data_IF_447312955016
#
_entry.id   IF_447312955016
#
_cell.length_a   1.000
_cell.length_b   1.000
_cell.length_c   1.000
_cell.angle_alpha   90.00
_cell.angle_beta   90.00
_cell.angle_gamma   90.00
#
_symmetry.space_group_name_H-M   'P 1'
#
loop_
_entity.id
_entity.type
_entity.pdbx_description
1 polymer ?
#
# COMPACT_ATOMS: atom_id res chain seq x y z
N UNK A 1 -21.92 6.77 22.01
CA UNK A 1 -20.59 6.89 22.01
C UNK A 1 -20.32 7.02 23.79
N UNK A 2 -19.92 6.52 24.52
CA UNK A 2 -19.32 7.06 25.90
C UNK A 2 -18.27 8.31 26.08
N UNK A 3 -17.42 8.77 24.83
CA UNK A 3 -16.30 9.50 25.01
C UNK A 3 -15.88 9.61 23.51
N UNK A 4 -15.10 10.67 23.25
CA UNK A 4 -14.37 10.92 21.92
C UNK A 4 -13.77 10.06 21.29
N UNK A 5 -12.83 9.26 22.20
CA UNK A 5 -12.21 7.90 21.57
C UNK A 5 -13.64 6.80 20.75
N UNK A 6 -14.24 6.52 21.52
CA UNK A 6 -15.64 5.99 20.78
C UNK A 6 -15.78 6.63 19.16
N UNK A 7 -16.01 7.92 20.05
CA UNK A 7 -16.64 8.58 18.03
C UNK A 7 -15.56 8.39 17.37
N UNK A 8 -14.57 8.98 17.60
CA UNK A 8 -13.47 8.55 16.63
C UNK A 8 -13.07 7.27 16.04
N UNK A 9 -13.02 6.44 17.17
CA UNK A 9 -13.34 4.80 16.55
C UNK A 9 -14.55 4.46 15.92
N UNK A 10 -15.89 4.91 15.94
CA UNK A 10 -16.85 4.58 14.88
C UNK A 10 -16.85 5.27 13.70
N UNK A 11 -15.73 6.27 13.34
CA UNK A 11 -15.57 7.42 12.17
C UNK A 11 -14.62 6.40 11.33
N UNK A 12 -13.64 6.26 11.83
CA UNK A 12 -12.32 5.74 10.98
C UNK A 12 -11.98 4.31 10.60
N UNK A 13 -12.86 3.42 11.84
CA UNK A 13 -12.71 1.96 11.97
C UNK A 13 -13.13 1.00 10.64
N UNK A 14 -14.58 1.95 10.24
CA UNK A 14 -15.12 1.14 9.06
C UNK A 14 -14.22 1.34 8.02
N UNK A 15 -13.37 2.55 7.57
CA UNK A 15 -12.73 3.12 6.34
C UNK A 15 -10.98 2.02 6.40
N UNK A 16 -10.84 1.82 7.54
CA UNK A 16 -9.62 1.22 7.91
C UNK A 16 -9.42 -0.03 7.49
N UNK A 17 -11.03 -1.04 7.81
CA UNK A 17 -11.09 -2.03 7.74
C UNK A 17 -11.57 -2.13 5.80
N UNK A 18 -12.05 -1.20 5.84
CA UNK A 18 -12.59 -1.35 4.21
C UNK A 18 -11.06 -0.93 3.16
N UNK A 19 -10.46 -0.36 3.28
CA UNK A 19 -8.88 -0.48 2.72
C UNK A 19 -8.40 -1.41 3.00
N UNK A 20 -8.11 -1.82 4.21
CA UNK A 20 -7.33 -3.20 4.46
C UNK A 20 -8.18 -4.65 3.55
N UNK A 21 -9.29 -4.34 3.40
CA UNK A 21 -9.84 -5.83 2.86
C UNK A 21 -9.57 -5.23 1.08
N UNK A 22 -9.69 -4.69 0.86
CA UNK A 22 -9.93 -3.83 -0.55
C UNK A 22 -8.49 -4.39 -0.93
N UNK A 23 -7.51 -4.08 -0.51
CA UNK A 23 -6.26 -4.44 -0.46
C UNK A 23 -5.54 -6.16 -0.16
N UNK A 24 -5.84 -6.79 0.42
CA UNK A 24 -5.73 -7.92 0.26
C UNK A 24 -6.51 -8.65 -0.84
N UNK A 25 -7.81 -8.05 -1.29
CA UNK A 25 -8.29 -8.81 -2.29
C UNK A 25 -7.56 -8.20 -4.19
N UNK A 26 -6.77 -7.19 -3.98
CA UNK A 26 -6.16 -6.83 -4.61
C UNK A 26 -5.22 -8.08 -4.49
N UNK A 27 -4.33 -7.82 -3.52
CA UNK A 27 -3.19 -8.51 -3.72
C UNK A 27 -3.81 -10.37 -3.80
N UNK A 28 -4.97 -10.74 -3.30
CA UNK A 28 -4.70 -12.26 -3.93
C UNK A 28 -5.52 -12.23 -5.31
N UNK A 29 -5.79 -11.57 -6.05
CA UNK A 29 -6.32 -11.38 -7.10
C UNK A 29 -5.29 -11.62 -8.13
N UNK A 30 -4.21 -10.68 -7.76
CA UNK A 30 -3.24 -11.25 -8.72
C UNK A 30 -2.19 -12.12 -8.18
N UNK A 31 -2.23 -12.95 -7.26
CA UNK A 31 -1.74 -13.86 -6.81
C UNK A 31 -2.71 -15.18 -7.14
N UNK A 32 -3.75 -15.62 -7.72
CA UNK A 32 -4.27 -16.02 -8.52
C UNK A 32 -4.83 -16.22 -10.49
N UNK A 33 -3.40 -14.73 -10.24
CA UNK A 33 -3.12 -15.65 -12.01
C UNK A 33 -2.27 -16.27 -12.50
N UNK A 34 -2.24 -17.00 -13.52
CA UNK A 34 -0.36 -18.00 -13.75
C UNK A 34 0.66 -16.95 -13.56
N UNK A 35 1.35 -17.98 -13.64
CA UNK A 35 2.83 -17.17 -12.54
C UNK A 35 3.46 -16.16 -14.31
N UNK A 36 3.50 -16.81 -15.62
CA UNK A 36 3.55 -16.03 -16.55
C UNK A 36 2.69 -14.42 -16.98
N UNK A 37 0.88 -14.32 -16.04
CA UNK A 37 0.58 -13.64 -16.65
C UNK A 37 1.04 -12.06 -15.15
N UNK A 38 1.23 -13.11 -14.14
CA UNK A 38 1.32 -12.14 -13.16
C UNK A 38 3.01 -10.96 -13.29
N UNK A 39 4.23 -11.84 -14.26
CA UNK A 39 5.18 -11.52 -14.43
C UNK A 39 5.04 -10.30 -15.65
N UNK A 40 4.01 -10.61 -16.26
CA UNK A 40 3.73 -9.90 -17.45
C UNK A 40 2.55 -8.64 -17.52
N UNK A 41 1.80 -8.62 -16.12
CA UNK A 41 0.85 -7.58 -16.23
C UNK A 41 1.09 -6.89 -14.51
N UNK A 42 2.81 -7.27 -13.88
CA UNK A 42 2.55 -6.77 -12.75
C UNK A 42 2.54 -5.16 -12.46
N UNK A 43 3.05 -4.32 -13.63
CA UNK A 43 3.02 -3.37 -13.85
C UNK A 43 1.90 -2.97 -13.83
N UNK A 44 1.11 -2.99 -14.34
CA UNK A 44 -0.44 -2.86 -14.84
C UNK A 44 -1.17 -3.04 -13.62
N UNK A 45 -1.40 -4.04 -13.17
CA UNK A 45 -2.01 -4.58 -11.54
C UNK A 45 -1.33 -3.87 -10.16
N UNK A 46 -0.50 -3.76 -10.19
CA UNK A 46 -0.03 -2.61 -8.97
C UNK A 46 -0.52 -1.16 -9.46
N UNK A 47 -0.27 -0.36 -10.67
CA UNK A 47 -1.01 0.63 -10.62
C UNK A 47 -2.47 0.42 -10.22
N UNK A 48 -2.98 -0.25 -10.72
CA UNK A 48 -4.42 -0.28 -11.16
C UNK A 48 -4.68 -0.29 -9.54
N UNK A 49 -3.94 -1.24 -9.02
CA UNK A 49 -4.76 -2.11 -7.26
C UNK A 49 -4.18 -0.48 -6.65
N UNK A 50 -3.24 0.00 -6.96
CA UNK A 50 -2.79 1.38 -5.87
C UNK A 50 -3.79 2.50 -6.21
N UNK A 51 -4.18 2.93 -7.35
CA UNK A 51 -5.68 3.43 -7.62
C UNK A 51 -6.81 3.10 -6.77
N UNK A 52 -7.24 1.69 -7.22
CA UNK A 52 -8.36 1.30 -6.14
C UNK A 52 -8.16 2.35 -4.95
N UNK A 53 -7.06 1.95 -4.31
CA UNK A 53 -7.09 2.48 -2.72
C UNK A 53 -7.26 4.03 -2.80
N UNK A 54 -6.58 4.90 -3.90
CA UNK A 54 -6.56 6.06 -3.83
C UNK A 54 -7.55 6.58 -3.91
N UNK A 55 -8.74 6.14 -4.79
CA UNK A 55 -10.29 6.55 -5.15
C UNK A 55 -10.83 6.56 -3.73
N UNK A 56 -10.63 5.02 -3.04
CA UNK A 56 -11.17 4.57 -2.21
C UNK A 56 -11.18 5.63 -0.72
N UNK A 57 -9.72 6.95 -0.83
CA UNK A 57 -9.63 7.39 0.22
C UNK A 57 -10.22 8.90 -0.06
N UNK A 58 -10.77 8.78 -1.49
CA UNK A 58 -11.18 10.34 -2.01
C UNK A 58 -12.65 10.47 -1.46
N UNK A 59 -13.45 8.98 -1.63
CA UNK A 59 -14.86 8.62 -1.28
C UNK A 59 -14.64 8.62 -0.16
N UNK A 60 -13.66 8.26 0.91
CA UNK A 60 -14.19 8.02 1.85
C UNK A 60 -13.24 9.83 2.81
N UNK A 61 -13.04 11.04 1.76
CA UNK A 61 -11.80 11.86 2.28
C UNK A 61 -12.07 12.53 3.78
N UNK A 62 -13.21 12.71 4.26
CA UNK A 62 -12.81 13.28 5.56
C UNK A 62 -12.45 12.21 6.64
N UNK A 63 -13.29 10.84 6.63
CA UNK A 63 -12.83 10.30 7.15
C UNK A 63 -11.36 9.72 7.63
N UNK A 64 -10.74 10.46 6.47
CA UNK A 64 -8.91 9.85 6.13
C UNK A 64 -8.21 11.47 6.45
N UNK A 65 -8.89 12.17 6.71
CA UNK A 65 -8.51 13.41 6.85
C UNK A 65 -8.32 13.69 8.96
N UNK A 66 -9.19 13.04 8.81
CA UNK A 66 -10.07 12.89 10.57
C UNK A 66 -8.68 11.61 10.96
N UNK A 67 -8.98 10.46 10.43
CA UNK A 67 -7.71 9.16 10.46
C UNK A 67 -6.01 9.84 10.67
N UNK A 68 -5.88 10.47 9.85
CA UNK A 68 -4.80 11.13 9.68
C UNK A 68 -4.02 12.50 10.54
N UNK A 69 -5.11 13.21 10.75
CA UNK A 69 -4.86 14.15 11.62
C UNK A 69 -5.13 13.80 13.27
N UNK A 70 -5.96 13.39 13.64
CA UNK A 70 -6.03 12.59 15.31
C UNK A 70 -5.87 11.63 15.67
N UNK A 71 -4.70 10.75 14.92
CA UNK A 71 -4.84 8.60 14.91
C UNK A 71 -3.82 8.74 16.24
N UNK A 72 -2.86 10.03 16.36
CA UNK A 72 -1.80 10.23 17.24
C UNK A 72 -2.63 9.64 18.80
N UNK A 73 -1.56 8.78 19.62
CA UNK A 73 -1.96 8.61 21.05
C UNK A 73 -3.28 7.48 20.96
N UNK A 74 -3.87 7.44 19.88
CA UNK A 74 -5.19 6.53 19.58
C UNK A 74 -4.29 4.95 19.30
N UNK A 75 -5.57 3.54 19.85
CA UNK A 75 -5.27 2.51 19.27
C UNK A 75 -4.74 2.52 17.39
N UNK A 76 -5.24 3.59 16.41
CA UNK A 76 -5.54 3.79 15.05
C UNK A 76 -4.22 4.23 14.73
N UNK A 77 -3.07 4.66 15.88
CA UNK A 77 -1.46 5.35 15.50
C UNK A 77 -0.89 4.54 14.55
N UNK A 78 -0.83 3.01 14.68
CA UNK A 78 -0.03 2.32 13.41
C UNK A 78 -0.98 1.87 12.71
N UNK A 79 -2.26 2.25 11.96
CA UNK A 79 -3.06 1.65 11.18
C UNK A 79 -2.60 0.99 9.69
N UNK A 80 -1.41 1.71 9.39
CA UNK A 80 -0.71 1.63 8.19
C UNK A 80 0.43 -0.10 8.13
N UNK A 81 0.77 -0.37 9.38
CA UNK A 81 1.16 -1.41 9.92
C UNK A 81 0.81 -2.98 9.30
N UNK A 82 -0.63 -2.53 9.25
CA UNK A 82 -1.73 -3.84 8.66
C UNK A 82 -1.18 -4.14 7.01
N UNK A 83 -1.29 -2.94 6.43
CA UNK A 83 -0.84 -2.73 4.72
C UNK A 83 0.08 -3.15 4.68
N UNK A 84 1.12 -2.80 5.07
CA UNK A 84 2.81 -2.82 5.46
C UNK A 84 2.84 -4.26 5.29
N UNK A 85 2.31 -4.93 6.26
CA UNK A 85 2.29 -6.62 6.38
C UNK A 85 1.60 -7.22 5.16
N UNK A 86 0.72 -6.99 4.65
CA UNK A 86 0.26 -7.45 3.32
C UNK A 86 1.15 -7.15 2.59
N UNK A 87 1.07 -6.12 2.14
CA UNK A 87 2.52 -5.80 1.00
C UNK A 87 3.40 -6.74 1.61
N UNK A 88 4.13 -6.79 2.26
CA UNK A 88 5.67 -7.53 2.22
C UNK A 88 5.25 -8.88 2.00
N UNK A 89 4.51 -9.41 2.73
CA UNK A 89 3.80 -11.09 2.47
C UNK A 89 3.72 -11.42 0.93
N UNK A 90 2.72 -10.47 0.28
CA UNK A 90 2.64 -11.18 -0.98
C UNK A 90 4.24 -10.23 -1.88
N UNK A 91 4.82 -9.42 -1.89
CA UNK A 91 5.99 -9.47 -2.49
C UNK A 91 7.11 -10.08 -2.48
N UNK A 92 7.16 -11.04 -1.01
CA UNK A 92 7.80 -12.61 -1.30
C UNK A 92 7.20 -13.37 -1.99
N UNK A 93 5.97 -13.55 -2.13
CA UNK A 93 5.23 -14.86 -3.24
C UNK A 93 5.59 -14.08 -4.44
N UNK A 94 5.53 -12.99 -4.99
CA UNK A 94 5.82 -12.59 -6.02
C UNK A 94 7.38 -13.35 -6.34
N UNK A 95 8.39 -12.50 -5.67
CA UNK A 95 9.74 -12.79 -5.72
C UNK A 95 10.07 -14.13 -5.62
N UNK A 96 9.32 -14.93 -4.93
CA UNK A 96 9.52 -16.46 -4.95
C UNK A 96 8.66 -16.93 -6.72
N UNK A 97 7.75 -16.48 -7.18
CA UNK A 97 7.14 -17.26 -8.09
C UNK A 97 8.23 -16.31 -9.46
N UNK A 98 8.68 -14.96 -8.94
CA UNK A 98 9.49 -14.74 -10.65
C UNK A 98 11.18 -15.37 -10.35
N UNK A 99 11.54 -16.33 -8.93
CA UNK A 99 12.55 -16.52 -9.05
C UNK A 99 13.53 -15.75 -8.58
N UNK A 100 13.52 -14.56 -8.03
CA UNK A 100 14.11 -13.82 -7.45
C UNK A 100 14.49 -13.88 -6.22
N UNK A 101 14.81 -15.34 -5.57
CA UNK A 101 15.16 -15.40 -4.17
C UNK A 101 16.32 -15.24 -3.55
N UNK A 102 17.87 -14.62 -4.10
CA UNK A 102 18.84 -14.00 -3.47
C UNK A 102 18.63 -13.14 -2.54
N UNK A 103 17.71 -12.24 -2.34
CA UNK A 103 17.50 -11.44 -1.60
C UNK A 103 16.64 -11.96 -0.63
N UNK A 104 16.10 -13.45 -0.41
CA UNK A 104 15.23 -13.71 0.37
C UNK A 104 16.01 -14.57 1.56
N UNK A 105 15.73 -14.34 3.22
CA UNK A 105 16.55 -14.77 4.13
C UNK A 105 17.73 -14.01 4.73
N UNK A 106 17.89 -12.93 3.61
CA UNK A 106 18.88 -11.51 4.32
C UNK A 106 18.05 -10.34 5.12
N UNK A 107 18.69 -10.53 6.68
CA UNK A 107 18.32 -9.75 7.39
C UNK A 107 18.25 -8.54 6.79
N UNK A 108 18.92 -8.09 6.31
CA UNK A 108 19.33 -6.37 5.87
C UNK A 108 18.58 -5.91 4.91
N UNK A 109 18.19 -7.10 3.76
CA UNK A 109 17.27 -7.10 2.75
C UNK A 109 15.13 -6.75 3.16
N UNK A 110 15.58 -7.87 3.89
CA UNK A 110 14.16 -7.98 4.41
C UNK A 110 13.68 -6.86 5.36
N UNK A 111 14.75 -6.20 6.22
CA UNK A 111 14.87 -4.84 6.71
C UNK A 111 14.62 -3.86 5.72
N UNK A 112 15.53 -3.67 4.49
CA UNK A 112 15.31 -2.57 3.30
C UNK A 112 13.78 -2.61 2.99
N UNK A 113 13.10 -4.17 2.85
CA UNK A 113 11.96 -4.31 2.09
C UNK A 113 11.01 -3.58 2.62
N UNK A 114 10.99 -3.92 4.32
CA UNK A 114 9.51 -3.31 5.06
C UNK A 114 9.80 -1.67 5.00
N UNK A 115 11.08 -1.04 5.52
CA UNK A 115 11.27 0.32 5.33
C UNK A 115 10.61 1.04 4.15
N UNK A 116 11.16 0.56 2.92
CA UNK A 116 10.86 1.23 1.88
C UNK A 116 9.05 1.05 1.29
N UNK A 117 8.65 0.08 1.82
CA UNK A 117 6.71 -0.72 1.66
C UNK A 117 6.68 0.54 2.95
N UNK A 118 6.72 0.38 3.60
CA UNK A 118 6.61 1.62 4.60
C UNK A 118 6.05 2.89 4.45
N UNK A 119 8.06 2.86 3.71
CA UNK A 119 7.63 4.98 2.95
C UNK A 119 6.70 5.05 1.82
N UNK A 120 6.37 3.73 1.14
CA UNK A 120 5.73 3.77 0.18
C UNK A 120 4.00 4.43 0.43
N UNK A 121 3.91 3.10 1.37
CA UNK A 121 2.26 4.03 2.35
C UNK A 121 1.92 4.99 2.86
N UNK A 122 3.09 6.01 3.67
CA UNK A 122 3.32 6.73 4.12
C UNK A 122 3.28 8.37 2.89
N UNK A 123 4.31 7.71 1.68
CA UNK A 123 3.62 8.57 0.60
C UNK A 123 2.51 8.70 -0.45
N UNK A 124 1.72 7.83 -0.03
CA UNK A 124 0.30 7.65 -0.65
C UNK A 124 -0.53 8.55 0.01
N UNK A 125 -0.29 8.18 1.86
CA UNK A 125 -0.84 9.27 2.55
C UNK A 125 -1.14 10.94 2.45
N UNK A 126 -0.01 10.84 1.80
CA UNK A 126 0.54 12.23 1.59
C UNK A 126 -0.59 13.39 0.61
N UNK A 127 -0.95 12.32 -0.33
CA UNK A 127 -2.22 13.21 -1.31
C UNK A 127 -3.46 13.84 -0.27
N UNK A 128 -3.74 13.18 0.51
CA UNK A 128 -4.81 13.90 1.55
C UNK A 128 -4.19 14.44 2.64
N UNK A 129 -2.68 14.55 3.00
CA UNK A 129 -2.16 15.46 4.16
C UNK A 129 -2.11 16.92 3.46
N UNK A 130 -1.81 16.84 2.05
CA UNK A 130 -1.48 17.67 1.49
C UNK A 130 -2.66 18.55 0.46
N UNK A 131 -4.02 17.96 0.54
CA UNK A 131 -5.28 18.58 -0.08
C UNK A 131 -4.91 18.55 -1.35
N UNK A 132 -4.61 17.77 -1.99
CA UNK A 132 -4.13 17.02 -3.32
C UNK A 132 -5.51 17.23 -4.21
N UNK A 133 -5.91 17.81 -5.07
CA UNK A 133 -7.24 17.36 -5.82
C UNK A 133 -6.98 15.57 -6.45
N UNK A 134 -8.20 14.90 -6.37
CA UNK A 134 -8.32 13.63 -6.76
C UNK A 134 -7.83 13.63 -8.23
N UNK A 135 -7.80 14.33 -9.57
CA UNK A 135 -6.86 14.57 -10.40
C UNK A 135 -5.46 14.78 -10.25
N UNK A 136 -4.87 15.83 -9.20
CA UNK A 136 -3.23 15.83 -9.29
C UNK A 136 -3.01 15.00 -8.48
N UNK A 137 -4.06 14.30 -7.47
CA UNK A 137 -3.30 13.03 -7.03
C UNK A 137 -2.79 11.67 -7.84
N UNK A 138 -3.28 11.87 -9.55
CA UNK A 138 -3.31 10.61 -10.08
C UNK A 138 -2.37 10.75 -10.62
N UNK A 139 -1.84 12.03 -11.17
CA UNK A 139 0.13 12.32 -11.59
C UNK A 139 0.63 12.10 -10.64
N UNK A 140 0.10 12.47 -9.20
CA UNK A 140 1.43 12.15 -7.76
C UNK A 140 1.85 10.48 -7.81
N UNK A 141 0.75 10.24 -7.92
CA UNK A 141 0.99 8.33 -7.59
C UNK A 141 1.48 8.00 -9.20
N UNK A 142 1.04 8.10 -10.16
CA UNK A 142 2.13 7.66 -11.33
C UNK A 142 3.48 7.78 -10.70
N UNK A 143 3.84 9.08 -10.57
CA UNK A 143 5.29 9.67 -10.64
C UNK A 143 5.93 8.27 -8.85
N UNK A 144 5.07 8.33 -8.12
CA UNK A 144 5.59 7.75 -7.09
C UNK A 144 5.61 6.29 -7.25
N UNK A 145 4.77 5.75 -8.17
CA UNK A 145 4.68 4.34 -8.57
C UNK A 145 5.98 3.85 -9.03
N UNK A 146 6.16 4.57 -9.77
CA UNK A 146 7.64 4.61 -11.13
C UNK A 146 8.55 4.81 -10.38
N UNK A 147 8.98 5.33 -9.12
CA UNK A 147 9.80 6.02 -8.74
C UNK A 147 10.21 4.29 -7.43
N UNK A 148 9.64 3.86 -6.80
CA UNK A 148 9.36 2.63 -5.88
C UNK A 148 9.69 2.01 -7.26
N UNK A 149 8.75 1.40 -7.95
CA UNK A 149 8.92 -0.07 -8.79
C UNK A 149 10.18 0.28 -9.67
N UNK A 150 10.82 1.34 -10.25
CA UNK A 150 12.37 1.26 -10.35
C UNK A 150 13.41 0.93 -9.38
N UNK A 151 13.46 1.73 -8.41
CA UNK A 151 14.09 1.25 -7.34
C UNK A 151 13.76 -0.22 -6.73
N UNK A 152 12.67 -0.66 -6.82
CA UNK A 152 12.45 -2.26 -6.51
C UNK A 152 13.24 -3.23 -7.31
N UNK A 153 13.19 -2.94 -8.95
CA UNK A 153 14.06 -3.69 -9.72
C UNK A 153 15.10 -3.25 -9.68
N UNK A 154 15.68 -2.54 -9.60
CA UNK A 154 16.95 -2.39 -9.31
C UNK A 154 17.54 -3.40 -8.04
N UNK A 155 17.30 -2.83 -6.70
CA UNK A 155 17.75 -3.32 -5.55
C UNK A 155 17.43 -4.91 -5.57
N UNK A 156 15.99 -5.64 -5.62
CA UNK A 156 15.82 -6.47 -5.53
C UNK A 156 15.70 -7.53 -6.92
N UNK A 157 15.67 -7.22 -7.87
CA UNK A 157 15.79 -7.51 -9.15
C UNK A 157 14.52 -8.22 -9.85
N UNK A 158 14.38 -9.14 -10.74
CA UNK A 158 12.85 -8.96 -11.51
C UNK A 158 12.54 -8.09 -12.70
N UNK A 159 12.93 -7.29 -13.10
CA UNK A 159 12.86 -6.65 -14.23
C UNK A 159 12.51 -7.94 -15.78
N UNK A 160 11.07 -7.61 -15.98
CA UNK A 160 10.91 -8.48 -16.95
C UNK A 160 12.18 -7.87 -18.01
N UNK A 161 12.15 -8.56 -19.23
CA UNK A 161 13.53 -8.52 -20.01
C UNK A 161 11.77 -8.14 -21.52
#
# INVERSE_FOLDING_TARGET
FHDKEGLFSAIVEPVINGMTERFLQIQEQFHQMEHTEQAAHMEECEDGGTMELVNYMYDHLDEFRLLLDASAGTRFHNFVDALVRIEVEYTYKYMETIGCTGALGNATTEMLLHIVTTSRFESIFEVIRHGLSREDAVEYIELLSRYHRTGFYEIFGGKPE
#
